data_IF_635700401325
#
_entry.id   IF_635700401325
#
_cell.length_a   1.000
_cell.length_b   1.000
_cell.length_c   1.000
_cell.angle_alpha   90.00
_cell.angle_beta   90.00
_cell.angle_gamma   90.00
#
_symmetry.space_group_name_H-M   'P 1'
#
loop_
_entity.id
_entity.type
_entity.pdbx_description
1 polymer ?
#
# COMPACT_ATOMS: atom_id res chain seq x y z
N UNK A 1 -25.56 -3.24 13.70
CA UNK A 1 -25.87 -3.77 12.24
C UNK A 1 -24.34 -3.68 11.58
N UNK A 2 -23.85 -4.88 11.21
CA UNK A 2 -22.39 -5.23 10.85
C UNK A 2 -22.40 -4.46 9.96
N UNK A 3 -20.65 -3.65 9.99
CA UNK A 3 -20.57 -2.60 8.67
C UNK A 3 -19.21 -2.92 8.23
N UNK A 4 -19.02 -3.16 7.22
CA UNK A 4 -18.09 -3.76 6.47
C UNK A 4 -17.94 -3.39 4.82
N UNK A 5 -16.27 -3.03 4.83
CA UNK A 5 -16.33 -2.87 2.97
C UNK A 5 -14.60 -3.91 2.93
N UNK A 6 -15.09 -4.47 1.68
CA UNK A 6 -13.80 -4.91 1.01
C UNK A 6 -13.58 -4.24 -0.03
N UNK A 7 -12.72 -3.68 -0.45
CA UNK A 7 -12.13 -2.92 -1.84
C UNK A 7 -10.53 -3.30 -2.25
N UNK A 8 -10.89 -2.33 -3.59
CA UNK A 8 -9.05 -2.07 -3.53
C UNK A 8 -8.87 -0.65 -4.02
N UNK A 9 -7.46 -0.70 -4.00
CA UNK A 9 -7.35 0.94 -4.09
C UNK A 9 -5.48 1.06 -5.24
N UNK A 10 -5.48 1.84 -6.03
CA UNK A 10 -4.68 1.67 -6.74
C UNK A 10 -3.68 3.18 -6.25
N UNK A 11 -2.62 2.04 -5.81
CA UNK A 11 -1.27 3.45 -5.65
C UNK A 11 -0.77 3.85 -6.43
N UNK A 12 -0.37 3.31 -7.84
CA UNK A 12 0.60 3.72 -8.94
C UNK A 12 1.79 3.61 -8.72
N UNK A 13 2.03 3.98 -9.92
CA UNK A 13 3.67 3.31 -9.68
C UNK A 13 4.63 4.99 -8.97
N UNK A 14 5.59 4.23 -8.13
CA UNK A 14 6.76 5.05 -7.85
C UNK A 14 8.00 5.18 -8.45
N UNK A 15 8.69 5.93 -8.87
CA UNK A 15 9.81 6.69 -9.25
C UNK A 15 11.01 7.23 -8.10
N UNK A 16 11.88 7.00 -8.27
CA UNK A 16 13.18 7.05 -7.90
C UNK A 16 13.25 8.86 -7.69
N UNK A 17 13.40 9.50 -7.13
CA UNK A 17 13.82 11.17 -6.72
C UNK A 17 14.61 11.18 -7.64
N UNK A 18 14.97 12.03 -8.59
CA UNK A 18 16.38 12.24 -9.01
C UNK A 18 16.98 13.03 -8.04
N UNK A 19 18.61 12.59 -8.01
CA UNK A 19 19.60 12.42 -7.37
C UNK A 19 19.10 11.77 -6.04
N UNK A 20 18.22 10.90 -5.55
CA UNK A 20 18.50 10.01 -4.35
C UNK A 20 19.44 9.12 -4.25
N UNK A 21 20.34 9.20 -3.07
CA UNK A 21 21.56 7.92 -2.67
C UNK A 21 20.76 6.75 -3.11
N UNK A 22 21.32 6.07 -3.77
CA UNK A 22 20.60 4.47 -4.35
C UNK A 22 19.93 4.01 -3.07
N UNK A 23 20.43 4.15 -2.10
CA UNK A 23 20.61 3.17 -0.69
C UNK A 23 19.10 3.31 0.32
N UNK A 24 18.83 4.23 0.31
CA UNK A 24 17.77 5.07 1.00
C UNK A 24 16.35 4.63 0.71
N UNK A 25 15.88 3.42 1.07
CA UNK A 25 14.58 2.79 0.86
C UNK A 25 13.33 3.66 1.58
N UNK A 26 12.92 4.78 1.56
CA UNK A 26 11.71 5.45 2.83
C UNK A 26 10.54 4.95 2.23
N UNK A 27 9.68 4.84 3.26
CA UNK A 27 7.95 4.35 3.26
C UNK A 27 7.38 5.56 2.31
N UNK A 28 6.64 5.26 1.28
CA UNK A 28 5.44 5.67 0.96
C UNK A 28 4.01 5.78 1.53
N UNK A 29 3.95 7.22 1.52
CA UNK A 29 2.82 7.41 2.79
C UNK A 29 1.54 7.37 1.90
N UNK A 30 0.53 6.50 1.65
CA UNK A 30 -0.70 6.51 0.76
C UNK A 30 -2.10 6.92 2.11
N UNK A 31 -3.13 7.95 1.35
CA UNK A 31 -4.20 7.90 2.23
C UNK A 31 -5.28 7.30 1.37
N UNK A 32 -6.22 6.17 1.82
CA UNK A 32 -7.02 5.51 1.20
C UNK A 32 -8.65 6.05 1.81
N UNK A 33 -9.07 6.26 0.83
CA UNK A 33 -10.70 6.93 1.27
C UNK A 33 -11.45 5.60 1.37
N UNK A 34 -12.25 5.75 2.16
CA UNK A 34 -13.68 4.64 2.41
C UNK A 34 -14.68 5.40 0.85
N UNK A 35 -15.52 4.28 0.62
CA UNK A 35 -16.36 4.85 -0.61
C UNK A 35 -17.93 4.85 1.15
N UNK A 36 -17.75 4.72 1.70
CA UNK A 36 -18.64 4.86 2.65
C UNK A 36 -18.46 5.34 4.08
N UNK A 37 -18.96 6.47 4.95
CA UNK A 37 -18.02 6.27 6.18
C UNK A 37 -19.07 5.22 7.08
N UNK A 38 -18.39 4.86 7.87
CA UNK A 38 -18.36 4.28 9.13
C UNK A 38 -18.79 4.59 10.36
N UNK A 39 -19.67 4.16 11.36
CA UNK A 39 -20.38 4.79 12.34
C UNK A 39 -19.34 4.96 13.68
N UNK A 40 -18.02 4.04 13.17
CA UNK A 40 -16.94 4.18 14.24
C UNK A 40 -15.63 3.70 13.39
N UNK A 41 -14.28 4.13 13.94
CA UNK A 41 -13.36 3.64 13.25
C UNK A 41 -13.43 2.40 13.24
N UNK A 42 -13.02 1.75 12.12
CA UNK A 42 -13.07 0.17 11.44
C UNK A 42 -11.73 -0.65 12.17
N UNK A 43 -11.58 -1.64 11.98
CA UNK A 43 -10.27 -2.40 11.92
C UNK A 43 -9.82 -2.88 10.67
N UNK A 44 -8.89 -2.60 10.01
CA UNK A 44 -8.08 -2.44 8.55
C UNK A 44 -7.29 -3.66 8.22
N UNK A 45 -7.63 -4.01 7.46
CA UNK A 45 -6.41 -5.27 7.10
C UNK A 45 -5.79 -4.50 5.65
N UNK A 46 -5.10 -4.72 5.51
CA UNK A 46 -4.33 -4.52 4.20
C UNK A 46 -3.48 -5.40 3.65
N UNK A 47 -3.66 -5.73 1.89
CA UNK A 47 -2.23 -6.49 1.92
C UNK A 47 -2.00 -6.21 -0.13
N UNK A 48 -0.41 -5.59 -0.42
CA UNK A 48 0.02 -5.61 -1.90
C UNK A 48 -0.70 -6.26 -2.61
N UNK A 49 -0.89 -6.20 -4.08
CA UNK A 49 -1.55 -6.90 -4.73
C UNK A 49 -0.69 -6.06 -6.52
N UNK A 50 -0.51 -7.42 -6.80
CA UNK A 50 0.38 -6.75 -8.20
C UNK A 50 -0.39 -6.42 -9.04
N UNK A 51 0.11 -4.95 -9.64
CA UNK A 51 -0.49 -4.77 -11.01
C UNK A 51 -1.43 -5.95 -11.87
N UNK A 52 -2.37 -5.87 -11.84
CA UNK A 52 -3.65 -6.73 -12.75
C UNK A 52 -3.00 -6.42 -14.07
N UNK A 53 -2.17 -5.49 -15.23
CA UNK A 53 -2.34 -5.43 -16.21
C UNK A 53 -1.00 -6.08 -16.66
N UNK A 54 0.20 -6.51 -15.56
CA UNK A 54 1.16 -6.95 -15.47
C UNK A 54 1.07 -8.76 -15.67
N UNK A 55 1.61 -9.29 -17.16
CA UNK A 55 1.14 -10.65 -17.48
C UNK A 55 2.26 -11.67 -16.56
N UNK A 56 3.41 -11.21 -16.07
CA UNK A 56 4.35 -12.16 -15.05
C UNK A 56 4.41 -12.09 -14.09
N UNK A 57 5.00 -12.64 -13.62
CA UNK A 57 5.49 -12.10 -12.20
C UNK A 57 6.36 -10.90 -11.86
N UNK A 58 6.49 -10.04 -11.09
CA UNK A 58 7.04 -9.02 -10.83
C UNK A 58 7.94 -9.27 -9.62
N UNK A 59 8.93 -8.85 -9.50
CA UNK A 59 9.76 -9.57 -8.11
C UNK A 59 10.04 -8.52 -6.98
N UNK A 60 9.29 -7.23 -7.00
CA UNK A 60 9.06 -6.26 -5.95
C UNK A 60 8.06 -7.04 -5.41
N UNK A 61 8.87 -6.82 -3.38
CA UNK A 61 8.11 -6.98 -2.83
C UNK A 61 7.86 -6.23 -1.70
N UNK A 62 6.73 -6.26 -0.72
CA UNK A 62 6.19 -4.75 0.18
C UNK A 62 5.86 -5.90 1.63
N UNK A 63 6.57 -4.67 2.50
CA UNK A 63 5.85 -4.30 3.65
C UNK A 63 5.19 -3.44 3.84
N UNK A 64 3.76 -3.35 4.67
CA UNK A 64 2.85 -2.23 5.23
C UNK A 64 2.46 -2.23 6.55
N UNK A 65 2.09 -0.56 6.86
CA UNK A 65 1.86 -0.80 7.92
C UNK A 65 0.43 0.36 8.18
N UNK A 66 -0.72 -0.18 8.24
CA UNK A 66 -1.59 0.43 8.29
C UNK A 66 -1.97 1.16 9.85
N UNK A 67 -2.29 3.17 9.09
CA UNK A 67 -2.09 3.96 10.53
C UNK A 67 -3.28 5.04 10.43
N UNK A 68 -3.46 5.26 11.42
CA UNK A 68 -4.35 6.62 11.44
C UNK A 68 -5.64 6.34 10.41
N UNK A 69 -6.53 5.14 11.40
CA UNK A 69 -7.91 4.79 10.67
C UNK A 69 -8.76 5.54 11.28
N UNK A 70 -9.24 6.48 10.34
CA UNK A 70 -10.83 7.30 10.86
C UNK A 70 -12.20 6.22 10.28
N UNK A 71 -13.05 7.01 10.48
CA UNK A 71 -14.64 6.81 9.79
C UNK A 71 -14.72 6.86 8.68
N UNK A 72 -13.90 7.55 8.17
CA UNK A 72 -13.38 7.89 6.17
C UNK A 72 -12.62 7.39 5.26
N UNK A 73 -11.45 6.44 5.99
CA UNK A 73 -10.46 6.22 5.01
C UNK A 73 -9.32 6.04 6.59
N UNK A 74 -8.03 5.30 5.87
CA UNK A 74 -7.01 5.05 6.78
C UNK A 74 -5.50 5.64 5.77
N UNK A 75 -4.37 5.35 6.75
CA UNK A 75 -2.97 5.85 5.96
C UNK A 75 -2.63 4.52 5.98
N UNK A 76 -1.68 4.23 4.80
CA UNK A 76 -0.93 2.98 4.77
C UNK A 76 0.99 3.54 4.47
N UNK A 77 1.22 3.27 5.16
CA UNK A 77 3.12 3.12 4.97
C UNK A 77 3.55 1.60 4.04
N UNK A 78 4.12 2.06 3.22
CA UNK A 78 4.67 1.20 1.78
C UNK A 78 5.75 1.19 1.94
N UNK A 79 6.88 0.16 2.16
CA UNK A 79 8.06 0.09 1.20
C UNK A 79 8.11 -1.40 1.06
N UNK A 80 9.14 -1.03 -0.14
CA UNK A 80 9.59 -2.20 -0.88
C UNK A 80 11.27 -3.30 -0.22
N UNK A 81 10.75 -4.28 -0.22
CA UNK A 81 11.89 -5.14 0.78
C UNK A 81 12.88 -6.06 -0.01
N UNK A 82 12.28 -6.16 -0.91
CA UNK A 82 13.41 -6.86 -2.12
C UNK A 82 14.99 -6.42 -2.22
N UNK A 83 14.65 -4.86 -2.21
CA UNK A 83 16.01 -4.15 -2.43
C UNK A 83 16.73 -4.08 -1.66
N UNK A 84 17.00 -4.72 -0.64
CA UNK A 84 18.55 -4.62 0.91
C UNK A 84 19.44 -5.84 0.54
N UNK A 85 19.81 -5.25 -0.85
CA UNK A 85 21.06 -6.74 -1.36
C UNK A 85 22.03 -5.52 -1.23
N UNK A 86 23.97 -5.27 -1.37
CA UNK A 86 24.62 -4.70 -1.10
C UNK A 86 24.77 -3.79 -2.97
N UNK A 87 24.48 -4.80 -3.94
CA UNK A 87 24.72 -4.04 -5.32
C UNK A 87 22.97 -3.81 -5.96
N UNK A 88 22.20 -3.73 -5.46
CA UNK A 88 20.51 -4.12 -5.99
C UNK A 88 20.26 -2.31 -5.63
N UNK A 89 20.54 -1.00 -5.96
CA UNK A 89 20.40 -0.04 -5.43
C UNK A 89 19.56 0.60 -7.12
N UNK A 90 18.61 -0.09 -6.81
CA UNK A 90 17.12 0.28 -7.44
C UNK A 90 15.71 0.58 -6.69
N UNK A 91 15.79 1.47 -6.48
CA UNK A 91 14.91 2.82 -6.14
C UNK A 91 13.14 2.70 -7.58
N UNK A 92 12.33 2.48 -6.26
CA UNK A 92 10.76 2.58 -7.36
C UNK A 92 10.35 1.23 -7.21
N UNK A 93 9.48 1.34 -8.27
CA UNK A 93 8.73 0.16 -8.35
C UNK A 93 8.60 -0.22 -9.62
N UNK A 94 8.22 -1.80 -10.30
CA UNK A 94 8.39 -2.19 -11.95
C UNK A 94 6.80 -2.50 -11.99
N UNK A 95 5.99 -1.43 -11.12
CA UNK A 95 4.60 -2.04 -11.44
C UNK A 95 3.54 -1.11 -10.82
N UNK A 96 2.58 -0.60 -11.09
CA UNK A 96 1.42 -0.08 -10.79
C UNK A 96 0.81 -0.42 -9.24
N UNK A 97 1.63 -0.15 -8.05
CA UNK A 97 0.99 -1.09 -6.66
C UNK A 97 -0.61 -0.80 -6.84
N UNK A 98 -1.22 -2.22 -6.62
CA UNK A 98 -2.73 -2.01 -5.88
C UNK A 98 -2.30 -2.34 -3.73
N UNK A 99 -3.79 -2.03 -3.48
CA UNK A 99 -3.67 -2.20 -2.13
C UNK A 99 -5.35 -3.60 -2.60
N UNK A 100 -5.50 -4.77 -1.77
CA UNK A 100 -6.63 -4.85 -1.27
C UNK A 100 -6.96 -4.85 -0.06
N UNK A 101 -8.18 -4.29 0.70
CA UNK A 101 -8.27 -3.95 2.20
C UNK A 101 -9.88 -4.44 2.49
N UNK A 102 -9.76 -4.87 3.42
CA UNK A 102 -10.59 -5.27 4.35
C UNK A 102 -11.11 -4.27 5.42
N UNK A 103 -12.26 -4.00 5.55
CA UNK A 103 -12.30 -2.46 6.99
C UNK A 103 -13.60 -3.11 7.75
N UNK A 104 -13.86 -3.41 8.89
CA UNK A 104 -14.96 -3.85 9.24
C UNK A 104 -15.01 -3.28 10.84
N UNK A 105 -16.28 -2.98 11.49
CA UNK A 105 -16.29 -2.15 12.82
C UNK A 105 -16.52 -3.42 13.83
N UNK A 106 -15.71 -3.83 14.56
CA UNK A 106 -15.80 -4.91 15.32
C UNK A 106 -17.06 -5.10 16.07
N UNK A 107 -18.27 -6.11 16.60
CA UNK A 107 -19.49 -6.57 17.29
C UNK A 107 -19.02 -6.09 18.60
#
# INVERSE_FOLDING_TARGET
MEQKIIGTHSVGPLKAPSGAPPWRNAPLSVEVPFPAAFSSPPVVIVSTLQDPKWTGPINDTFATTVTRVTKTGFTVHIVRVDTVNPDYVTYGWDQNLQLSYMAEVPA
#
